data_IF_943834264375
#
_entry.id   IF_943834264375
#
_cell.length_a   1.000
_cell.length_b   1.000
_cell.length_c   1.000
_cell.angle_alpha   90.00
_cell.angle_beta   90.00
_cell.angle_gamma   90.00
#
_symmetry.space_group_name_H-M   'P 1'
#
loop_
_entity.id
_entity.type
_entity.pdbx_description
1 polymer ?
#
# COMPACT_ATOMS: atom_id res chain seq x y z
N UNK A 1 19.68 -2.35 2.30
CA UNK A 1 18.61 -1.68 3.40
C UNK A 1 17.93 -2.84 3.94
N UNK A 2 17.42 -2.97 5.37
CA UNK A 2 16.67 -4.02 5.62
C UNK A 2 14.96 -4.63 5.28
N UNK A 3 14.78 -5.51 4.80
CA UNK A 3 13.89 -5.49 3.55
C UNK A 3 12.44 -5.19 4.49
N UNK A 4 12.63 -5.36 5.62
CA UNK A 4 10.86 -4.55 6.58
C UNK A 4 10.94 -3.13 6.73
N UNK A 5 12.28 -2.80 6.24
CA UNK A 5 12.18 -1.07 6.43
C UNK A 5 11.95 -0.50 4.98
N UNK A 6 12.37 -1.45 4.04
CA UNK A 6 12.01 -1.43 2.57
C UNK A 6 10.49 -1.11 2.20
N UNK A 7 9.74 -2.26 2.72
CA UNK A 7 8.11 -2.83 2.68
C UNK A 7 7.22 -1.15 3.47
N UNK A 8 8.16 -1.33 4.70
CA UNK A 8 7.33 -0.06 5.35
C UNK A 8 6.92 0.78 5.29
N UNK A 9 8.42 1.55 4.32
CA UNK A 9 8.03 2.83 3.45
C UNK A 9 7.58 2.85 2.24
N UNK A 10 7.59 1.46 1.50
CA UNK A 10 6.51 1.12 0.34
C UNK A 10 5.17 1.73 0.79
N UNK A 11 4.86 0.87 2.00
CA UNK A 11 3.27 0.96 2.59
C UNK A 11 3.01 2.45 2.66
N UNK A 12 4.17 2.95 3.69
CA UNK A 12 3.56 4.57 4.07
C UNK A 12 3.43 5.56 2.55
N UNK A 13 4.07 5.24 2.09
CA UNK A 13 4.11 6.23 0.70
C UNK A 13 2.98 5.76 -0.32
N UNK A 14 2.07 4.42 -0.02
CA UNK A 14 1.63 4.38 -1.13
C UNK A 14 -0.08 4.93 0.04
N UNK A 15 -0.18 4.97 1.18
CA UNK A 15 -0.81 5.27 1.87
C UNK A 15 -1.09 6.55 2.30
N UNK A 16 0.24 6.77 2.26
CA UNK A 16 0.33 8.80 2.16
C UNK A 16 -0.26 9.07 0.70
N UNK A 17 0.02 8.71 -0.21
CA UNK A 17 -0.14 9.26 -2.00
C UNK A 17 -2.01 9.06 -1.55
N UNK A 18 -2.40 7.83 -0.71
CA UNK A 18 -3.98 7.56 -1.10
C UNK A 18 -4.78 8.65 -0.19
N UNK A 19 -4.11 9.31 0.91
CA UNK A 19 -4.58 10.33 1.43
C UNK A 19 -4.60 11.66 1.10
N UNK A 20 -2.95 11.59 0.63
CA UNK A 20 -2.75 13.02 -0.44
C UNK A 20 -4.06 13.22 -1.60
N UNK A 21 -4.13 11.82 -2.31
CA UNK A 21 -4.97 12.29 -3.64
C UNK A 21 -6.67 12.64 -3.21
N UNK A 22 -6.83 11.87 -1.97
CA UNK A 22 -8.52 11.37 -1.87
C UNK A 22 -8.68 13.32 -0.88
N UNK A 23 -7.48 13.69 0.03
CA UNK A 23 -7.67 15.13 0.65
C UNK A 23 -7.61 16.27 -0.35
N UNK A 24 -6.58 16.15 -1.55
CA UNK A 24 -6.67 16.73 -2.99
C UNK A 24 -8.44 17.44 -3.73
N UNK A 25 -8.95 15.80 -3.90
CA UNK A 25 -10.00 16.11 -4.41
C UNK A 25 -11.38 16.63 -3.65
N UNK A 26 -11.24 16.19 -2.60
CA UNK A 26 -12.02 17.28 -1.72
C UNK A 26 -12.11 19.00 -0.91
N UNK A 27 -9.88 18.81 -1.68
CA UNK A 27 -9.86 20.61 -1.49
C UNK A 27 -10.06 21.03 -2.70
N UNK A 28 -10.29 20.32 -4.01
CA UNK A 28 -10.50 20.92 -5.42
C UNK A 28 -12.20 20.85 -5.58
N UNK A 29 -13.01 20.21 -4.99
CA UNK A 29 -14.29 19.98 -5.63
C UNK A 29 -14.38 18.72 -6.61
N UNK A 30 -13.17 18.45 -7.14
CA UNK A 30 -13.10 17.76 -8.27
C UNK A 30 -13.49 15.98 -7.93
N UNK A 31 -13.88 15.63 -8.39
CA UNK A 31 -15.00 13.80 -8.36
C UNK A 31 -13.58 13.09 -8.04
N UNK A 32 -12.75 13.07 -7.26
CA UNK A 32 -11.81 11.60 -7.37
C UNK A 32 -12.58 10.27 -7.47
N UNK A 33 -13.70 10.41 -8.06
CA UNK A 33 -14.41 9.05 -8.43
C UNK A 33 -13.82 7.74 -7.85
N UNK A 34 -13.45 6.83 -8.43
CA UNK A 34 -13.12 5.69 -7.34
C UNK A 34 -11.69 5.76 -7.16
N UNK A 35 -10.70 6.18 -7.87
CA UNK A 35 -9.04 6.13 -7.27
C UNK A 35 -9.35 6.52 -5.75
N UNK A 36 -9.57 6.63 -4.81
CA UNK A 36 -8.92 6.59 -3.42
C UNK A 36 -9.21 4.67 -2.94
N UNK A 37 -10.13 4.50 -3.66
CA UNK A 37 -10.55 2.96 -3.29
C UNK A 37 -9.37 2.29 -4.18
N UNK A 38 -8.85 2.25 -5.44
CA UNK A 38 -8.49 1.93 -5.54
C UNK A 38 -6.66 2.02 -5.53
N UNK A 39 -6.31 3.29 -4.92
CA UNK A 39 -5.38 2.71 -4.03
C UNK A 39 -5.41 2.34 -2.91
N UNK A 40 -6.42 2.06 -1.88
CA UNK A 40 -6.25 1.49 -0.89
C UNK A 40 -6.55 -0.29 -1.21
N UNK A 41 -7.06 -0.22 -2.30
CA UNK A 41 -6.93 -1.92 -2.67
C UNK A 41 -5.63 -2.15 -3.24
N UNK A 42 -4.77 -1.19 -3.56
CA UNK A 42 -3.47 -1.76 -3.99
C UNK A 42 -2.55 -1.64 -2.74
N UNK A 43 -2.74 -1.00 -1.56
CA UNK A 43 -1.90 -0.97 -0.26
C UNK A 43 -2.47 -2.11 0.36
N UNK A 44 -3.68 -2.98 0.66
CA UNK A 44 -4.06 -4.05 0.59
C UNK A 44 -3.97 -5.22 0.38
N UNK A 45 -3.30 -5.00 -1.07
CA UNK A 45 -2.84 -5.80 -2.39
C UNK A 45 -1.28 -6.15 -1.80
N UNK A 46 -0.63 -5.31 -1.53
CA UNK A 46 0.98 -5.35 -1.15
C UNK A 46 0.66 -5.88 0.73
N UNK A 47 0.50 -5.62 1.39
CA UNK A 47 0.28 -6.33 2.52
C UNK A 47 0.14 -8.00 2.63
N UNK A 48 -0.76 -8.14 1.37
CA UNK A 48 -1.60 -9.94 1.47
C UNK A 48 -0.02 -10.36 0.90
N UNK A 49 0.70 -9.68 -0.36
CA UNK A 49 1.78 -9.70 -0.82
C UNK A 49 2.89 -10.11 0.24
N UNK A 50 2.84 -9.52 1.27
CA UNK A 50 3.74 -9.60 2.18
C UNK A 50 3.95 -10.85 3.21
N UNK A 51 2.42 -11.32 3.96
CA UNK A 51 2.10 -12.17 4.43
C UNK A 51 2.29 -13.46 3.70
N UNK A 52 2.10 -13.29 1.98
CA UNK A 52 2.59 -14.52 1.72
C UNK A 52 3.72 -14.55 1.29
N UNK A 53 4.68 -13.45 1.04
CA UNK A 53 6.45 -13.77 1.39
C UNK A 53 6.97 -13.95 2.00
N UNK A 54 6.57 -13.94 3.42
CA UNK A 54 6.93 -14.83 5.12
C UNK A 54 6.74 -15.81 5.49
N UNK A 55 5.57 -16.61 4.69
CA UNK A 55 4.93 -17.83 4.62
C UNK A 55 6.21 -18.55 3.24
N UNK A 56 6.82 -18.23 2.39
CA UNK A 56 7.26 -19.01 1.02
C UNK A 56 8.43 -19.03 1.91
N UNK A 57 9.21 -17.85 2.67
CA UNK A 57 10.46 -17.68 2.95
C UNK A 57 10.92 -19.40 4.05
N UNK A 58 10.04 -19.04 4.89
CA UNK A 58 10.40 -20.18 5.73
C UNK A 58 9.77 -21.56 5.43
N UNK A 59 9.60 -22.23 4.38
CA UNK A 59 8.84 -23.52 3.90
C UNK A 59 10.09 -23.93 2.94
N UNK A 60 11.56 -22.81 2.79
CA UNK A 60 12.14 -22.95 1.81
C UNK A 60 13.64 -23.76 2.91
N UNK A 61 14.07 -23.88 4.20
CA UNK A 61 14.53 -24.26 4.92
C UNK A 61 14.47 -25.03 5.81
N UNK A 62 13.96 -26.25 5.23
CA UNK A 62 13.88 -27.79 5.58
C UNK A 62 14.29 -28.37 5.19
#
# INVERSE_FOLDING_TARGET
>A
MDIAAFLLATAVAHIGFAIFVAGHARLTDENAGNWPYITLALGLAGIAGYFFYDESDSRTRS
#
